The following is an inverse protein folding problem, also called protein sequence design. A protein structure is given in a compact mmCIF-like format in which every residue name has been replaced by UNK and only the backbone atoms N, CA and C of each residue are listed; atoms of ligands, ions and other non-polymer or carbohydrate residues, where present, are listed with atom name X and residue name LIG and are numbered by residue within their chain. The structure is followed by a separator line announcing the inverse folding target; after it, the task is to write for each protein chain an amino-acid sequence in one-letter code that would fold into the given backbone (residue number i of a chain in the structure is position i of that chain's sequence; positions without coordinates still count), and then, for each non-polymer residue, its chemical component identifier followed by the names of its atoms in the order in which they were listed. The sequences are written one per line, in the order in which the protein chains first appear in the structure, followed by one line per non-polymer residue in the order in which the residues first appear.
data_IF_041576437573
#
_entry.id   IF_041576437573
#
_cell.length_a   1.000
_cell.length_b   1.000
_cell.length_c   1.000
_cell.angle_alpha   90.00
_cell.angle_beta   90.00
_cell.angle_gamma   90.00
#
_symmetry.space_group_name_H-M   'P 1'
#
loop_
_entity.id
_entity.type
_entity.pdbx_description
1 polymer ?
#
# COMPACT_ATOMS: atom_id res chain seq x y z
N UNK A 1 -8.89 -17.55 -7.30
CA UNK A 1 -9.65 -16.18 -6.84
C UNK A 1 -8.69 -15.08 -7.87
N UNK A 2 -9.39 -14.26 -7.86
CA UNK A 2 -8.22 -12.99 -9.14
C UNK A 2 -8.38 -11.44 -8.02
N UNK A 3 -7.15 -11.18 -8.58
CA UNK A 3 -7.32 -9.63 -7.67
C UNK A 3 -7.73 -9.23 -9.02
N UNK A 4 -7.77 -7.65 -8.49
CA UNK A 4 -8.81 -6.62 -9.96
C UNK A 4 -7.35 -5.43 -9.39
N UNK A 5 -6.83 -5.11 -10.69
CA UNK A 5 -5.41 -4.64 -10.57
C UNK A 5 -5.91 -3.58 -11.59
N UNK A 6 -4.89 -2.52 -11.47
CA UNK A 6 -4.88 -0.69 -12.27
C UNK A 6 -3.47 -0.92 -12.23
N UNK A 7 -3.30 -1.10 -13.97
CA UNK A 7 -1.83 -0.88 -14.67
C UNK A 7 -1.67 0.14 -15.05
N UNK A 8 -0.48 0.66 -15.50
CA UNK A 8 -0.46 1.60 -16.84
C UNK A 8 -0.49 0.69 -17.82
N UNK A 9 -0.49 1.64 -19.81
CA UNK A 9 -0.72 0.53 -20.55
C UNK A 9 -0.17 -0.32 -20.48
N UNK A 10 1.11 -0.03 -20.66
CA UNK A 10 2.54 -0.63 -20.59
C UNK A 10 2.91 -2.12 -19.34
N UNK A 11 2.15 -1.42 -18.29
CA UNK A 11 2.07 -2.68 -17.10
C UNK A 11 3.41 -2.13 -16.47
N UNK A 12 4.32 -1.03 -16.98
CA UNK A 12 5.15 -0.64 -16.23
C UNK A 12 5.13 -0.15 -14.54
N UNK A 13 3.74 0.39 -14.28
CA UNK A 13 3.58 1.11 -13.22
C UNK A 13 2.05 -0.06 -12.86
N UNK A 14 2.10 -0.52 -11.24
CA UNK A 14 1.09 -0.91 -11.04
C UNK A 14 0.20 0.05 -9.79
N UNK A 15 -0.99 0.63 -9.97
CA UNK A 15 -1.31 1.81 -9.27
C UNK A 15 -2.22 1.39 -8.23
N UNK A 16 -2.83 0.18 -8.39
CA UNK A 16 -3.58 -0.15 -7.39
C UNK A 16 -3.75 -1.53 -7.67
N UNK A 17 -4.05 -2.50 -6.30
CA UNK A 17 -4.32 -4.06 -6.31
C UNK A 17 -5.31 -3.70 -5.33
N UNK A 18 -6.50 -4.55 -5.53
CA UNK A 18 -8.08 -4.73 -4.97
C UNK A 18 -7.86 -6.38 -4.97
N UNK A 19 -8.00 -6.48 -3.85
CA UNK A 19 -8.23 -8.19 -2.78
C UNK A 19 -9.37 -8.14 -2.34
N UNK A 20 -10.58 -9.01 -2.84
CA UNK A 20 -11.96 -8.81 -2.06
C UNK A 20 -11.91 -10.48 -1.97
N UNK A 21 -12.39 -10.97 -0.24
CA UNK A 21 -12.98 -12.52 -0.25
C UNK A 21 -14.04 -12.51 0.02
N UNK A 22 -14.93 -12.03 0.08
CA UNK A 22 -16.20 -11.96 0.84
C UNK A 22 -17.06 -10.56 0.25
N UNK A 23 -17.52 -11.25 -0.88
CA UNK A 23 -19.04 -10.14 -1.70
C UNK A 23 -20.17 -10.42 -1.16
N UNK A 24 -20.66 -11.31 0.11
CA UNK A 24 -22.23 -10.95 0.46
C UNK A 24 -22.51 -10.26 1.56
N UNK A 25 -21.29 -9.62 2.30
CA UNK A 25 -21.82 -8.63 2.94
C UNK A 25 -21.30 -7.22 2.27
N UNK A 26 -21.62 -5.82 2.52
CA UNK A 26 -21.14 -4.57 1.82
C UNK A 26 -19.65 -4.73 1.80
N UNK A 27 -19.17 -3.86 1.17
CA UNK A 27 -17.78 -3.50 1.05
C UNK A 27 -17.31 -3.14 2.13
N UNK A 28 -16.03 -3.56 3.04
CA UNK A 28 -15.28 -2.85 4.30
C UNK A 28 -14.36 -2.84 3.79
N UNK A 29 -13.24 -1.88 3.42
CA UNK A 29 -11.99 -2.23 2.99
C UNK A 29 -10.97 -0.83 3.28
N UNK A 30 -9.85 -1.81 3.98
CA UNK A 30 -8.94 -0.99 4.41
C UNK A 30 -7.74 -0.61 3.04
N UNK A 31 -7.15 0.40 3.41
CA UNK A 31 -6.03 0.72 2.20
C UNK A 31 -4.68 0.07 2.81
N UNK A 32 -4.07 -0.08 2.28
CA UNK A 32 -2.26 -0.61 2.49
C UNK A 32 -1.43 0.86 1.50
N UNK A 33 -0.69 1.16 1.88
CA UNK A 33 0.20 1.94 0.88
C UNK A 33 1.58 1.08 1.69
N UNK A 34 2.35 0.59 0.35
CA UNK A 34 3.46 0.19 0.47
C UNK A 34 4.78 1.08 0.00
N UNK A 35 6.02 0.61 -0.50
CA UNK A 35 7.04 1.06 -1.15
C UNK A 35 6.67 1.11 -2.61
N UNK A 36 6.90 0.07 -2.77
CA UNK A 36 6.80 -0.37 -4.53
C UNK A 36 6.34 -1.95 -5.30
N UNK A 37 5.95 -2.06 -5.97
CA UNK A 37 4.96 -3.34 -6.53
C UNK A 37 6.00 -4.19 -6.26
N UNK A 38 5.70 -5.53 -6.01
CA UNK A 38 6.67 -6.60 -6.97
C UNK A 38 6.27 -7.39 -7.83
N UNK A 39 6.05 -8.39 -7.47
CA UNK A 39 5.59 -9.41 -8.49
C UNK A 39 4.17 -9.90 -8.45
N UNK A 40 3.16 -9.19 -7.24
CA UNK A 40 1.66 -9.55 -7.25
C UNK A 40 1.13 -8.88 -8.16
N UNK A 41 -0.38 -9.94 -8.72
CA UNK A 41 -1.02 -9.47 -9.87
C UNK A 41 -2.73 -9.49 -9.69
N UNK A 42 -3.04 -9.48 -10.66
CA UNK A 42 -4.19 -10.22 -10.98
C UNK A 42 -4.17 -12.05 -10.36
N UNK A 43 -4.22 -12.65 -10.81
CA UNK A 43 -3.79 -13.88 -10.36
C UNK A 43 -2.96 -14.47 -9.02
N UNK A 44 -2.47 -13.87 -8.45
CA UNK A 44 -1.29 -13.91 -7.15
C UNK A 44 -1.89 -13.07 -6.27
N UNK A 45 -1.39 -13.77 -4.46
CA UNK A 45 -0.99 -12.61 -3.53
C UNK A 45 0.47 -12.75 -3.59
N UNK A 46 1.54 -12.41 -2.90
CA UNK A 46 2.53 -12.54 -2.51
C UNK A 46 3.00 -12.65 -1.14
N UNK A 47 3.79 -12.91 -0.22
CA UNK A 47 4.02 -13.02 1.46
C UNK A 47 3.76 -11.87 1.69
N UNK A 48 3.64 -11.07 1.70
CA UNK A 48 3.41 -9.64 1.75
C UNK A 48 1.99 -9.10 2.18
N UNK A 49 0.94 -9.25 0.60
CA UNK A 49 -0.30 -9.28 0.33
C UNK A 49 -0.95 -10.26 1.41
N UNK A 50 -0.43 -11.36 1.68
CA UNK A 50 -1.00 -12.65 2.76
C UNK A 50 -1.19 -12.47 3.96
N UNK A 51 -0.02 -11.60 4.13
CA UNK A 51 0.07 -11.23 5.60
C UNK A 51 -0.90 -9.94 5.96
N UNK A 52 -1.20 -8.95 4.94
CA UNK A 52 -2.35 -7.98 5.27
C UNK A 52 -3.40 -8.76 4.91
N UNK A 53 -3.58 -9.80 4.38
CA UNK A 53 -5.41 -10.26 4.16
C UNK A 53 -5.43 -10.52 5.59
N UNK A 54 -4.62 -11.40 6.05
CA UNK A 54 -4.37 -12.26 7.88
C UNK A 54 -5.04 -10.85 9.06
N UNK A 55 -4.15 -9.40 8.53
CA UNK A 55 -4.95 -8.42 9.50
C UNK A 55 -5.77 -8.33 9.43
N UNK A 56 -6.68 -7.83 8.03
CA UNK A 56 -7.49 -7.29 7.53
C UNK A 56 -8.67 -8.28 7.93
N UNK A 57 -8.93 -9.54 8.11
CA UNK A 57 -9.78 -10.66 8.38
C UNK A 57 -9.75 -10.69 9.78
N UNK A 58 -8.75 -10.44 10.54
CA UNK A 58 -9.45 -10.32 11.85
C UNK A 58 -9.26 -9.03 12.49
N UNK A 59 -9.25 -7.88 12.19
CA UNK A 59 -9.94 -6.66 11.91
C UNK A 59 -11.25 -6.22 11.27
N UNK A 60 -11.86 -7.34 11.02
CA UNK A 60 -13.21 -7.43 10.03
C UNK A 60 -13.66 -7.09 8.91
N UNK A 61 -11.92 -6.68 8.08
CA UNK A 61 -12.58 -6.10 7.15
C UNK A 61 -12.44 -7.23 6.02
N UNK A 62 -13.30 -7.11 4.30
CA UNK A 62 -13.53 -8.21 3.70
C UNK A 62 -12.93 -7.90 2.13
N UNK A 63 -12.05 -6.51 2.53
CA UNK A 63 -11.39 -6.63 0.87
C UNK A 63 -10.14 -5.36 1.45
N UNK A 64 -9.25 -5.38 0.42
CA UNK A 64 -7.81 -4.50 0.79
C UNK A 64 -7.49 -3.72 -0.85
N UNK A 65 -7.24 -2.67 -0.38
CA UNK A 65 -6.44 -2.06 -1.66
C UNK A 65 -5.14 -2.05 -1.54
N UNK A 66 -4.22 -2.12 -2.41
CA UNK A 66 -2.81 -2.29 -2.11
C UNK A 66 -2.20 -1.16 -2.54
N UNK A 67 -1.79 0.01 -2.68
CA UNK A 67 -1.38 0.83 -3.54
C UNK A 67 0.33 1.05 -3.24
N UNK A 68 0.69 1.86 -3.78
CA UNK A 68 2.30 2.20 -3.02
C UNK A 68 3.18 3.65 -3.29
N UNK A 69 3.92 3.80 -2.58
CA UNK A 69 4.37 5.31 -2.67
C UNK A 69 5.20 5.75 -4.06
N UNK A 70 5.58 4.49 -4.56
CA UNK A 70 5.97 4.31 -5.76
C UNK A 70 6.21 3.35 -6.43
N UNK A 71 5.01 3.51 -7.98
CA UNK A 71 3.63 3.02 -8.32
C UNK A 71 4.90 1.84 -9.51
N UNK A 72 6.32 1.86 -9.48
CA UNK A 72 6.85 1.31 -10.45
C UNK A 72 7.21 0.01 -10.31
N UNK A 73 7.20 -1.00 -10.90
CA UNK A 73 7.42 -2.18 -10.50
C UNK A 73 8.22 -3.00 -10.63
N UNK A 74 9.17 -3.30 -9.43
CA UNK A 74 10.10 -3.94 -9.44
C UNK A 74 10.43 -4.93 -8.24
N UNK A 75 11.17 -5.67 -8.26
CA UNK A 75 11.36 -7.11 -6.68
C UNK A 75 12.39 -6.50 -5.93
N UNK A 76 13.35 -6.04 -6.41
CA UNK A 76 14.39 -4.97 -5.94
C UNK A 76 14.04 -3.93 -5.49
N UNK A 77 14.33 -3.13 -4.32
CA UNK A 77 13.81 -1.28 -4.51
C UNK A 77 15.05 -0.64 -4.85
N UNK A 78 15.73 -1.45 -5.18
CA UNK A 78 17.83 -0.81 -5.24
C UNK A 78 17.11 -0.40 -7.46
N UNK A 79 16.25 -0.94 -8.06
CA UNK A 79 16.29 -1.17 -8.99
C UNK A 79 15.40 -0.23 -9.72
N UNK A 80 14.31 0.09 -8.50
CA UNK A 80 12.71 0.93 -8.27
C UNK A 80 13.69 2.41 -8.69
N UNK A 81 15.10 2.43 -7.38
CA UNK A 81 15.44 3.81 -7.73
C UNK A 81 16.50 4.49 -8.51
N UNK A 82 16.52 3.26 -9.68
CA UNK A 82 17.16 3.60 -10.88
C UNK A 82 16.02 4.24 -11.93
N UNK A 83 15.09 4.15 -11.73
CA UNK A 83 14.21 4.61 -12.31
C UNK A 83 13.81 6.06 -12.50
N UNK A 84 14.07 6.48 -13.58
CA UNK A 84 13.59 8.24 -13.72
C UNK A 84 12.57 8.20 -13.10
N UNK A 85 11.37 7.95 -13.25
CA UNK A 85 9.89 8.35 -12.63
C UNK A 85 9.32 7.37 -12.20
N UNK A 86 9.94 6.81 -10.45
CA UNK A 86 9.51 5.47 -10.07
C UNK A 86 8.24 5.78 -9.34
N UNK A 87 7.69 7.18 -9.08
CA UNK A 87 6.32 7.11 -8.59
C UNK A 87 5.15 6.92 -9.14
N UNK A 88 4.82 7.26 -10.69
CA UNK A 88 4.56 7.32 -11.65
C UNK A 88 3.37 8.16 -12.50
N UNK A 89 2.94 8.36 -13.27
CA UNK A 89 2.42 10.02 -13.73
C UNK A 89 0.77 9.77 -13.15
N UNK A 90 0.06 8.51 -12.76
CA UNK A 90 -0.85 8.82 -12.02
C UNK A 90 -1.26 7.87 -10.41
N UNK A 91 0.38 7.86 -9.99
CA UNK A 91 -0.10 7.12 -8.41
C UNK A 91 -0.87 8.37 -7.54
N UNK A 92 -0.72 9.85 -7.65
CA UNK A 92 -0.82 10.74 -6.31
C UNK A 92 -2.45 10.44 -6.57
N UNK A 93 -3.31 10.62 -7.89
CA UNK A 93 -4.41 10.48 -8.03
C UNK A 93 -5.28 9.07 -7.32
N UNK A 94 -4.63 8.39 -8.00
CA UNK A 94 -4.97 6.67 -7.25
C UNK A 94 -4.77 7.03 -6.20
N UNK A 95 -3.93 7.39 -5.20
CA UNK A 95 -3.67 7.54 -3.46
C UNK A 95 -4.69 8.49 -3.08
N UNK A 96 -5.30 9.47 -3.44
CA UNK A 96 -5.99 9.91 -3.08
C UNK A 96 -8.14 9.53 -3.44
N UNK A 97 -7.73 8.80 -4.60
CA UNK A 97 -9.19 8.65 -4.87
C UNK A 97 -9.39 6.88 -4.08
N UNK A 98 -8.76 6.79 -3.90
CA UNK A 98 -8.71 5.20 -3.13
C UNK A 98 -8.73 5.03 -1.86
N UNK A 99 -7.95 6.28 -1.24
CA UNK A 99 -8.17 6.58 0.37
C UNK A 99 -9.61 7.20 0.69
N UNK A 100 -10.52 7.57 -0.43
CA UNK A 100 -12.21 8.18 -0.20
C UNK A 100 -13.19 6.52 -0.29
N UNK A 101 -12.42 5.43 -0.29
CA UNK A 101 -13.10 4.36 -0.68
C UNK A 101 -12.69 3.24 1.07
N UNK A 102 -11.56 3.66 1.52
CA UNK A 102 -10.94 3.02 2.84
C UNK A 102 -11.61 3.36 4.24
N UNK A 103 -11.92 2.59 5.19
CA UNK A 103 -12.45 2.80 6.40
C UNK A 103 -10.90 3.37 6.89
N UNK A 104 -9.74 2.58 6.59
CA UNK A 104 -8.68 2.66 7.43
C UNK A 104 -7.65 2.92 6.24
N UNK A 105 -6.55 3.46 6.58
CA UNK A 105 -5.32 3.55 5.81
C UNK A 105 -3.84 3.40 6.69
N UNK A 106 -3.32 2.60 6.41
CA UNK A 106 -2.07 1.73 6.88
C UNK A 106 -0.76 2.00 5.88
N UNK A 107 -0.06 2.98 6.55
CA UNK A 107 1.40 2.89 5.61
C UNK A 107 2.32 1.79 6.12
N UNK A 108 2.91 1.53 5.10
CA UNK A 108 3.72 0.30 5.52
C UNK A 108 5.08 0.16 4.42
N UNK A 109 5.51 1.54 3.91
CA UNK A 109 6.44 1.23 3.31
C UNK A 109 8.05 1.40 3.82
N UNK A 110 8.77 1.41 4.98
CA UNK A 110 9.89 1.17 5.70
C UNK A 110 10.78 2.20 5.10
N UNK A 111 12.26 2.11 5.64
CA UNK A 111 12.84 3.44 5.63
C UNK A 111 13.53 3.50 3.57
N UNK A 112 13.15 2.63 2.98
CA UNK A 112 13.37 3.20 1.76
C UNK A 112 12.21 4.04 1.07
N UNK A 113 11.55 4.87 1.80
CA UNK A 113 10.54 5.78 1.57
C UNK A 113 11.07 7.02 1.89
N UNK A 114 12.41 7.12 2.26
CA UNK A 114 13.05 8.13 2.07
C UNK A 114 13.78 8.67 0.52
N UNK A 115 13.77 7.39 -0.42
CA UNK A 115 14.46 8.35 -1.83
C UNK A 115 13.15 9.41 -2.13
N UNK A 116 13.85 10.36 -2.47
CA UNK A 116 13.21 11.53 -3.23
C UNK A 116 12.13 12.21 -2.57
N UNK A 117 12.84 11.89 -1.29
CA UNK A 117 11.63 12.57 0.01
C UNK A 117 9.90 12.36 -0.09
N UNK A 118 9.87 10.97 -0.64
CA UNK A 118 8.73 10.89 -0.79
C UNK A 118 7.60 10.00 0.21
N UNK A 119 8.43 9.78 1.43
CA UNK A 119 7.38 9.53 2.16
C UNK A 119 6.83 10.71 3.04
N UNK A 120 7.26 11.71 3.47
CA UNK A 120 7.05 13.14 3.54
C UNK A 120 5.98 13.50 2.24
N UNK A 121 6.03 13.59 1.50
CA UNK A 121 5.13 13.87 0.53
C UNK A 121 3.84 13.10 0.36
N UNK A 122 4.20 12.20 0.43
CA UNK A 122 2.42 10.99 0.28
C UNK A 122 2.19 11.31 1.81
N UNK A 123 2.95 11.25 2.81
CA UNK A 123 1.91 11.80 3.96
C UNK A 123 1.33 13.36 3.88
N UNK A 124 2.05 14.10 3.34
CA UNK A 124 1.49 15.37 3.74
C UNK A 124 0.02 15.22 2.48
N UNK A 125 0.31 14.84 0.83
CA UNK A 125 -0.42 14.56 0.29
C UNK A 125 -2.22 14.27 1.06
N UNK A 126 -2.20 12.91 1.78
CA UNK A 126 -3.16 12.26 2.19
C UNK A 126 -3.57 13.43 3.55
N UNK A 127 -2.93 13.59 4.47
CA UNK A 127 -2.99 14.76 5.21
C UNK A 127 -4.26 15.67 4.74
N UNK A 128 -3.28 16.27 3.46
CA UNK A 128 -4.20 17.68 3.03
C UNK A 128 -4.97 17.39 2.29
N UNK A 129 -5.33 16.04 2.00
CA UNK A 129 -7.31 15.40 1.79
C UNK A 129 -7.87 14.80 2.98
N UNK A 130 -7.29 15.36 4.09
CA UNK A 130 -8.60 14.82 4.71
C UNK A 130 -8.62 13.74 5.95
N UNK A 131 -7.52 12.68 5.02
CA UNK A 131 -7.07 11.71 5.68
C UNK A 131 -6.37 11.63 6.82
N UNK A 132 -6.54 10.34 7.84
CA UNK A 132 -5.48 10.16 8.72
C UNK A 132 -4.89 8.86 8.66
N UNK A 133 -3.80 8.83 8.57
CA UNK A 133 -2.80 7.51 8.60
C UNK A 133 -2.34 6.82 9.48
N UNK A 134 -2.28 5.46 9.57
CA UNK A 134 -2.21 4.82 10.69
C UNK A 134 -0.73 3.52 10.26
N UNK A 135 0.17 3.56 11.33
CA UNK A 135 1.00 2.46 10.92
C UNK A 135 0.84 1.64 11.70
N UNK A 136 1.92 -0.13 12.04
CA UNK A 136 1.83 -0.68 12.27
C UNK A 136 3.07 -0.91 13.67
N UNK A 137 3.78 0.23 13.46
CA UNK A 137 5.18 0.57 13.57
C UNK A 137 5.88 1.12 13.20
N UNK A 138 7.01 1.67 13.92
CA UNK A 138 8.32 2.40 12.84
C UNK A 138 9.57 2.09 13.09
N UNK A 139 10.39 1.98 12.09
CA UNK A 139 11.89 2.20 11.84
C UNK A 139 12.38 2.72 12.71
N UNK A 140 13.78 2.53 13.32
CA UNK A 140 14.22 3.38 14.05
C UNK A 140 14.71 4.92 13.13
N UNK A 141 14.72 5.07 12.22
CA UNK A 141 14.49 6.20 11.70
C UNK A 141 13.31 7.07 11.43
N UNK A 142 12.02 6.34 11.94
CA UNK A 142 11.34 6.62 12.12
C UNK A 142 9.93 6.72 11.22
N UNK A 143 10.36 5.56 9.91
CA UNK A 143 9.62 5.38 8.76
C UNK A 143 8.94 4.57 9.53
N UNK A 144 7.07 4.16 8.84
CA UNK A 144 6.16 3.18 9.02
C UNK A 144 6.84 2.01 8.60
N UNK A 145 7.01 0.97 9.47
CA UNK A 145 7.40 -0.43 9.05
C UNK A 145 6.72 -1.07 8.60
N UNK A 146 7.51 -2.43 7.78
CA UNK A 146 6.76 -3.58 6.65
C UNK A 146 6.29 -4.23 7.84
N UNK A 147 5.64 -4.61 7.41
CA UNK A 147 4.34 -5.92 8.13
C UNK A 147 5.00 -7.43 8.42
N UNK A 148 5.84 -7.52 6.93
CA UNK A 148 6.85 -8.84 7.39
C UNK A 148 7.96 -8.62 8.83
N UNK A 149 8.27 -7.59 8.89
CA UNK A 149 9.06 -7.62 10.37
C UNK A 149 8.62 -7.32 11.24
N UNK A 150 7.18 -7.69 11.76
CA UNK A 150 6.27 -7.18 12.67
C UNK A 150 5.16 -8.41 13.17
N UNK A 151 5.28 -8.47 14.46
CA UNK A 151 4.17 -9.84 14.90
C UNK A 151 2.56 -9.43 14.53
N UNK A 152 2.16 -10.52 14.40
CA UNK A 152 0.97 -10.77 13.87
C UNK A 152 0.29 -10.01 14.55
N UNK A 153 0.07 -9.83 15.58
CA UNK A 153 -0.96 -8.89 16.52
C UNK A 153 -0.29 -7.18 17.09
N UNK A 154 0.54 -6.83 16.29
CA UNK A 154 0.81 -5.75 16.08
C UNK A 154 -0.12 -4.44 16.53
N UNK A 155 -0.47 -3.83 17.60
CA UNK A 155 -1.36 -2.89 17.66
C UNK A 155 -1.71 -1.91 16.56
N UNK A 156 -2.46 -1.19 15.85
CA UNK A 156 -2.40 0.47 15.06
C UNK A 156 -1.82 1.36 15.78
N UNK A 157 -1.29 2.40 15.31
CA UNK A 157 -0.64 3.62 15.45
C UNK A 157 -0.79 4.86 14.48
N UNK A 158 -1.22 6.10 14.96
CA UNK A 158 -1.62 7.07 14.04
C UNK A 158 0.15 7.50 14.06
N UNK A 159 0.34 7.51 12.73
CA UNK A 159 1.44 8.64 12.53
C UNK A 159 1.80 9.96 13.06
#
# INVERSE_FOLDING_TARGET
MFNDCIFSPDRKYRYVLKHRWDDLMPEKACMWIGLNPSTADEQQLDPTLRRIKGFCITHDFNCFYMLNIFAFRATDPKVMKLESDPVGPENDKWLKETSDKCALIVACWGGHGKHLGRSDTVIALLSGHGKTLHCLGKTKEGYPAHPLYLPGDVALKII
#
